data_IF_541742263519
#
_entry.id   IF_541742263519
#
_cell.length_a   1.000
_cell.length_b   1.000
_cell.length_c   1.000
_cell.angle_alpha   90.00
_cell.angle_beta   90.00
_cell.angle_gamma   90.00
#
_symmetry.space_group_name_H-M   'P 1'
#
loop_
_entity.id
_entity.type
_entity.pdbx_description
1 polymer ?
#
# COMPACT_ATOMS: atom_id res chain seq x y z
N UNK A 1 14.24 -19.10 -21.22
CA UNK A 1 12.46 -19.29 -20.86
C UNK A 1 12.09 -17.52 -21.45
N UNK A 2 11.25 -17.38 -22.71
CA UNK A 2 10.80 -16.34 -22.94
C UNK A 2 9.58 -16.12 -22.06
N UNK A 3 9.99 -14.40 -21.53
CA UNK A 3 8.67 -13.87 -21.11
C UNK A 3 6.99 -13.11 -21.46
N UNK A 4 6.12 -13.74 -21.64
CA UNK A 4 5.33 -13.96 -22.51
C UNK A 4 3.30 -13.27 -21.75
N UNK A 5 2.66 -12.80 -22.28
CA UNK A 5 1.46 -12.57 -21.08
C UNK A 5 0.70 -13.64 -20.80
N UNK A 6 1.00 -14.57 -21.07
CA UNK A 6 0.15 -16.08 -20.50
C UNK A 6 0.68 -16.32 -19.20
N UNK A 7 2.42 -16.27 -19.27
CA UNK A 7 3.13 -16.91 -18.07
C UNK A 7 2.93 -16.12 -17.21
N UNK A 8 2.45 -14.43 -17.41
CA UNK A 8 2.31 -13.72 -16.36
C UNK A 8 0.85 -13.46 -16.03
N UNK A 9 0.13 -13.74 -16.79
CA UNK A 9 -1.15 -13.89 -16.10
C UNK A 9 -1.20 -15.05 -15.38
N UNK A 10 -0.65 -16.33 -15.76
CA UNK A 10 -1.14 -17.82 -14.96
C UNK A 10 -0.18 -17.46 -13.21
N UNK A 11 0.83 -16.70 -13.32
CA UNK A 11 1.67 -16.01 -11.77
C UNK A 11 0.69 -14.62 -11.46
N UNK A 12 -0.16 -14.19 -12.09
CA UNK A 12 -1.15 -13.62 -10.98
C UNK A 12 -2.07 -14.11 -10.57
N UNK A 13 -2.68 -15.28 -11.77
CA UNK A 13 -3.81 -15.62 -11.14
C UNK A 13 -2.89 -16.86 -10.03
N UNK A 14 -2.14 -17.35 -9.73
CA UNK A 14 -1.53 -17.92 -8.85
C UNK A 14 -1.35 -17.13 -7.60
N UNK A 15 -0.82 -15.50 -7.69
CA UNK A 15 -0.69 -14.90 -6.95
C UNK A 15 -1.80 -14.60 -6.27
N UNK A 16 -2.87 -14.41 -6.62
CA UNK A 16 -3.95 -14.17 -6.33
C UNK A 16 -4.62 -14.87 -5.45
N UNK A 17 -4.47 -16.03 -5.24
CA UNK A 17 -4.45 -16.83 -4.12
C UNK A 17 -4.52 -17.05 -2.24
N UNK A 18 -3.54 -15.80 -2.63
CA UNK A 18 -2.43 -14.93 -1.50
C UNK A 18 -2.25 -14.16 -0.84
N UNK A 19 -2.91 -12.98 -1.99
CA UNK A 19 -2.71 -11.21 -1.76
C UNK A 19 -3.54 -10.62 -1.97
N UNK A 20 -4.25 -9.42 -1.21
CA UNK A 20 -4.77 -8.84 -1.75
C UNK A 20 -4.60 -8.03 -3.04
N UNK A 21 -5.61 -7.36 -3.96
CA UNK A 21 -5.78 -6.77 -4.94
C UNK A 21 -4.47 -5.68 -5.19
N UNK A 22 -4.55 -5.20 -3.86
CA UNK A 22 -4.02 -3.76 -3.77
C UNK A 22 -2.37 -4.40 -4.03
N UNK A 23 -1.85 -5.38 -3.14
CA UNK A 23 -0.18 -5.76 -3.16
C UNK A 23 -0.66 -6.58 -4.33
N UNK A 24 -1.25 -7.24 -5.44
CA UNK A 24 -1.00 -7.02 -6.74
C UNK A 24 -0.44 -6.41 -7.64
N UNK A 25 -1.24 -4.76 -7.64
CA UNK A 25 -0.61 -3.92 -8.22
C UNK A 25 0.87 -3.42 -8.23
N UNK A 26 1.28 -3.82 -6.66
CA UNK A 26 2.61 -2.93 -5.83
C UNK A 26 3.47 -4.39 -6.91
N UNK A 27 2.99 -5.46 -6.79
CA UNK A 27 4.10 -6.85 -7.45
C UNK A 27 4.28 -6.58 -8.81
N UNK A 28 3.19 -6.15 -9.73
CA UNK A 28 3.31 -5.55 -10.74
C UNK A 28 4.18 -4.93 -11.03
N UNK A 29 4.25 -3.63 -10.53
CA UNK A 29 5.37 -2.81 -10.55
C UNK A 29 6.29 -3.27 -10.16
N UNK A 30 7.21 -3.70 -9.11
CA UNK A 30 8.21 -4.24 -9.03
C UNK A 30 8.45 -5.21 -10.15
N UNK A 31 7.72 -6.37 -10.94
CA UNK A 31 8.34 -7.27 -11.63
C UNK A 31 8.41 -6.35 -12.62
N UNK A 32 7.74 -5.51 -12.98
CA UNK A 32 7.69 -4.56 -14.59
C UNK A 32 9.06 -3.88 -14.19
N UNK A 33 9.62 -3.10 -13.20
CA UNK A 33 10.91 -2.86 -12.70
C UNK A 33 11.92 -3.53 -12.94
N UNK A 34 12.46 -5.06 -12.31
CA UNK A 34 12.85 -5.93 -12.54
C UNK A 34 13.19 -6.01 -13.82
N UNK A 35 12.29 -6.63 -14.61
CA UNK A 35 12.19 -7.49 -15.96
C UNK A 35 12.42 -6.04 -16.96
N UNK A 36 11.97 -4.76 -16.86
CA UNK A 36 12.74 -3.89 -17.30
C UNK A 36 14.60 -3.80 -17.49
N UNK A 37 14.63 -4.16 -16.18
CA UNK A 37 16.13 -4.04 -16.14
C UNK A 37 16.94 -4.62 -16.39
N UNK A 38 16.38 -6.31 -16.20
CA UNK A 38 17.37 -7.67 -16.41
C UNK A 38 17.21 -8.06 -17.99
N UNK A 39 16.36 -7.67 -18.56
CA UNK A 39 15.72 -8.43 -19.61
C UNK A 39 15.76 -7.49 -20.68
N UNK A 40 15.57 -6.08 -20.22
CA UNK A 40 14.82 -4.81 -21.39
C UNK A 40 13.82 -5.09 -22.19
N UNK A 41 12.62 -6.11 -21.33
CA UNK A 41 11.59 -6.24 -21.86
C UNK A 41 10.32 -5.64 -21.56
N UNK A 42 9.92 -4.75 -21.85
CA UNK A 42 8.67 -3.68 -21.43
C UNK A 42 7.20 -4.22 -21.07
N UNK A 43 7.07 -5.21 -20.04
CA UNK A 43 5.42 -5.80 -19.85
C UNK A 43 4.80 -4.68 -19.62
N UNK A 44 4.84 -3.40 -19.93
CA UNK A 44 3.71 -2.47 -19.44
C UNK A 44 2.97 -2.61 -20.72
N UNK A 45 3.53 -3.24 -22.04
CA UNK A 45 2.77 -3.28 -23.32
C UNK A 45 2.03 -4.05 -23.21
N UNK A 46 2.04 -5.09 -22.57
CA UNK A 46 0.81 -6.36 -22.19
C UNK A 46 -0.30 -6.05 -21.51
N UNK A 47 -1.30 -6.41 -22.27
CA UNK A 47 -2.78 -6.08 -22.29
C UNK A 47 -3.72 -7.21 -20.88
N UNK A 48 -3.44 -8.42 -21.52
CA UNK A 48 -3.78 -9.60 -20.67
C UNK A 48 -3.69 -9.02 -19.10
N UNK A 49 -2.32 -8.99 -18.64
CA UNK A 49 -2.50 -8.81 -17.05
C UNK A 49 -2.69 -7.98 -16.78
N UNK A 50 -2.52 -6.44 -17.22
CA UNK A 50 -3.21 -5.47 -16.91
C UNK A 50 -4.23 -5.58 -16.71
N UNK A 51 -5.34 -5.79 -18.00
CA UNK A 51 -6.85 -5.86 -18.00
C UNK A 51 -7.29 -7.01 -16.69
N UNK A 52 -6.45 -7.89 -16.10
CA UNK A 52 -6.99 -8.91 -15.39
C UNK A 52 -7.27 -8.06 -14.47
N UNK A 53 -5.63 -7.57 -13.67
CA UNK A 53 -5.90 -6.61 -12.53
C UNK A 53 -6.75 -5.60 -12.48
N UNK A 54 -6.46 -4.81 -13.57
CA UNK A 54 -8.25 -4.11 -13.71
C UNK A 54 -9.47 -4.32 -13.38
N UNK A 55 -9.54 -5.16 -14.13
CA UNK A 55 -11.28 -6.00 -13.36
C UNK A 55 -11.04 -6.40 -12.12
N UNK A 56 -10.20 -7.34 -11.76
CA UNK A 56 -10.02 -7.36 -10.51
C UNK A 56 -10.31 -6.17 -9.27
N UNK A 57 -9.66 -5.47 -9.43
CA UNK A 57 -9.94 -4.24 -8.80
C UNK A 57 -10.84 -3.52 -8.32
N UNK A 58 -11.94 -3.74 -9.58
CA UNK A 58 -13.24 -3.64 -9.22
C UNK A 58 -14.03 -3.67 -8.54
N UNK A 59 -13.70 -4.81 -8.00
CA UNK A 59 -14.40 -5.30 -7.21
C UNK A 59 -13.81 -5.63 -5.42
N UNK A 60 -12.44 -4.67 -5.42
CA UNK A 60 -12.10 -4.68 -4.32
C UNK A 60 -13.00 -3.46 -3.89
N UNK A 61 -13.31 -3.46 -2.50
CA UNK A 61 -13.37 -2.35 -1.52
C UNK A 61 -12.09 -2.03 -0.91
N UNK A 62 -11.55 -0.76 -1.07
CA UNK A 62 -10.07 -0.59 -0.05
C UNK A 62 -10.72 -0.39 1.78
N UNK A 63 -9.72 -1.20 2.05
CA UNK A 63 -9.93 -0.95 3.92
C UNK A 63 -9.39 0.50 3.98
N UNK A 64 -10.33 1.40 4.58
CA UNK A 64 -10.24 2.98 4.74
C UNK A 64 -8.95 2.36 6.28
N UNK A 65 -8.53 3.14 6.12
CA UNK A 65 -7.19 3.48 7.55
C UNK A 65 -8.70 4.21 8.99
N UNK A 66 -8.17 3.65 9.91
CA UNK A 66 -9.36 4.03 11.05
C UNK A 66 -8.79 5.61 11.04
N UNK A 67 -10.01 6.22 11.28
CA UNK A 67 -9.61 8.05 11.58
C UNK A 67 -9.28 8.10 13.33
N UNK A 68 -7.98 8.71 13.42
CA UNK A 68 -7.20 8.81 15.09
C UNK A 68 -8.33 9.63 14.95
N UNK A 69 -8.59 9.43 15.70
CA UNK A 69 -9.64 10.41 17.03
C UNK A 69 -9.00 11.59 18.17
N UNK A 70 -9.41 12.90 18.35
CA UNK A 70 -8.63 13.57 19.63
C UNK A 70 -8.62 12.38 20.67
N UNK A 71 -9.50 11.85 21.07
CA UNK A 71 -9.40 10.69 22.24
C UNK A 71 -9.12 9.80 22.00
N UNK A 72 -8.37 9.26 21.13
CA UNK A 72 -7.21 8.03 20.79
C UNK A 72 -5.87 8.48 21.00
N UNK A 73 -5.85 9.93 20.77
CA UNK A 73 -4.65 10.99 21.01
C UNK A 73 -3.98 11.25 22.05
N UNK A 74 -4.94 11.81 22.87
CA UNK A 74 -4.98 11.62 24.51
C UNK A 74 -4.67 10.52 25.06
N UNK A 75 -5.35 9.52 24.87
CA UNK A 75 -5.34 7.82 25.75
C UNK A 75 -3.90 7.64 25.27
N UNK A 76 -2.71 8.32 23.93
CA UNK A 76 -1.53 7.63 23.81
C UNK A 76 -1.02 8.70 24.53
N UNK A 77 -0.93 9.84 24.90
CA UNK A 77 -0.10 10.83 25.83
C UNK A 77 -0.05 10.36 27.16
N UNK A 78 -0.91 10.09 27.50
CA UNK A 78 -1.35 9.65 28.87
C UNK A 78 -0.65 7.93 29.22
N UNK A 79 -0.90 7.06 28.32
CA UNK A 79 -0.96 5.67 28.77
C UNK A 79 0.64 4.79 28.33
N UNK A 80 1.07 5.81 26.88
CA UNK A 80 2.13 5.22 26.45
C UNK A 80 3.33 5.34 27.25
N UNK A 81 4.49 5.02 27.14
CA UNK A 81 5.43 4.47 27.87
C UNK A 81 6.48 5.65 27.29
N UNK A 82 7.16 6.94 28.04
CA UNK A 82 7.91 7.96 27.37
C UNK A 82 9.36 7.24 26.97
N UNK A 83 9.60 6.33 27.85
CA UNK A 83 11.28 5.96 27.18
C UNK A 83 11.12 5.57 25.89
N UNK A 84 10.14 4.98 25.00
CA UNK A 84 10.12 4.59 24.29
C UNK A 84 9.35 5.47 23.23
N UNK A 85 8.11 6.48 23.51
CA UNK A 85 7.50 7.28 23.16
C UNK A 85 7.79 8.89 23.06
N UNK A 86 8.36 9.38 23.83
CA UNK A 86 8.40 10.54 24.19
C UNK A 86 8.40 11.78 22.98
N UNK A 87 9.35 11.46 22.20
CA UNK A 87 9.46 12.41 20.57
C UNK A 87 7.91 12.18 19.91
N UNK A 88 7.49 11.33 20.14
CA UNK A 88 6.23 10.85 19.42
C UNK A 88 5.09 11.99 20.08
N UNK A 89 5.16 11.76 21.21
CA UNK A 89 4.25 11.78 22.31
C UNK A 89 4.21 14.26 22.34
N UNK A 90 5.43 14.36 22.55
CA UNK A 90 5.55 16.25 22.52
C UNK A 90 5.30 16.59 20.69
N UNK A 91 5.56 15.58 19.64
CA UNK A 91 5.24 16.24 18.25
C UNK A 91 3.47 16.48 18.36
N UNK A 92 2.97 14.84 18.96
CA UNK A 92 1.52 14.95 18.52
C UNK A 92 1.00 16.33 19.55
N UNK A 93 1.40 16.54 20.69
CA UNK A 93 1.00 17.68 21.65
C UNK A 93 0.77 18.69 21.12
N UNK A 94 2.17 19.06 20.32
CA UNK A 94 2.32 20.60 19.65
C UNK A 94 1.56 20.67 18.86
N UNK A 95 0.86 19.26 17.96
CA UNK A 95 0.13 19.34 16.52
C UNK A 95 -0.97 19.82 17.02
N UNK A 96 -2.20 18.84 18.25
CA UNK A 96 -3.41 19.09 18.89
C UNK A 96 -3.16 20.77 19.28
N UNK A 97 -2.41 21.35 20.26
CA UNK A 97 -2.32 22.74 20.16
C UNK A 97 -2.19 23.83 18.97
N UNK A 98 -1.86 23.59 17.71
CA UNK A 98 -1.89 24.24 16.63
C UNK A 98 -3.42 24.00 16.24
N UNK A 99 -4.06 22.49 16.37
CA UNK A 99 -5.34 22.21 15.76
C UNK A 99 -6.41 23.47 16.39
N UNK A 100 -6.13 23.55 18.24
CA UNK A 100 -7.16 24.63 18.89
C UNK A 100 -6.58 26.07 18.50
N UNK A 101 -5.42 26.11 18.47
CA UNK A 101 -5.49 27.27 18.02
C UNK A 101 -5.40 27.94 16.31
N UNK A 102 -7.09 27.52 16.24
CA UNK A 102 -6.95 28.13 14.56
C UNK A 102 -7.11 29.74 14.42
N UNK A 103 -6.49 30.45 13.88
CA UNK A 103 -7.10 31.91 13.68
C UNK A 103 -8.29 32.13 13.31
#
# INVERSE_FOLDING_TARGET
MTINEEILLSYFLNLKKKYAISSMWSKYSMLKAAIKAHKIIDIGKYSKPTAYLKSESREYKAKKAAVLERAHVEEFLTRACDKEYLMTKVISLNLLDMADNKP
#
